data_IF_778953053358
#
_entry.id   IF_778953053358
#
_cell.length_a   1.000
_cell.length_b   1.000
_cell.length_c   1.000
_cell.angle_alpha   90.00
_cell.angle_beta   90.00
_cell.angle_gamma   90.00
#
_symmetry.space_group_name_H-M   'P 1'
#
loop_
_entity.id
_entity.type
_entity.pdbx_description
1 polymer ?
#
# COMPACT_ATOMS: atom_id res chain seq x y z
N UNK A 1 39.33 38.14 10.32
CA UNK A 1 37.88 38.32 10.36
C UNK A 1 37.20 37.74 11.22
N UNK A 2 36.30 38.72 12.56
CA UNK A 2 35.56 38.16 13.47
C UNK A 2 34.67 37.53 13.30
N UNK A 3 34.06 36.75 15.19
CA UNK A 3 33.33 35.56 14.81
C UNK A 3 31.99 36.42 15.65
N UNK A 4 31.35 36.21 15.03
CA UNK A 4 29.99 37.18 15.70
C UNK A 4 29.73 35.81 17.18
N UNK A 5 30.52 36.58 18.10
CA UNK A 5 29.74 36.11 19.40
C UNK A 5 28.61 35.96 19.84
N UNK A 6 27.47 35.27 19.36
CA UNK A 6 26.13 35.00 19.58
C UNK A 6 25.80 35.50 20.68
N UNK A 7 25.07 36.50 21.52
CA UNK A 7 24.86 36.53 22.88
C UNK A 7 23.58 35.97 23.40
N UNK A 8 23.82 34.83 24.03
CA UNK A 8 22.73 33.82 24.62
C UNK A 8 21.88 34.64 25.81
N UNK A 9 21.73 35.57 26.09
CA UNK A 9 21.42 36.43 26.99
C UNK A 9 20.07 37.52 26.42
N UNK A 10 20.43 37.04 25.15
CA UNK A 10 19.18 37.87 24.37
C UNK A 10 17.82 36.34 23.93
N UNK A 11 18.30 35.04 24.21
CA UNK A 11 17.28 34.33 24.00
C UNK A 11 16.09 33.85 24.84
N UNK A 12 14.94 33.55 24.61
CA UNK A 12 13.94 33.51 25.32
C UNK A 12 14.21 32.10 26.64
N UNK A 13 13.60 31.97 27.46
CA UNK A 13 14.05 30.60 28.18
C UNK A 13 13.99 29.58 27.92
N UNK A 14 12.62 29.30 27.01
CA UNK A 14 11.86 27.94 25.83
C UNK A 14 13.28 27.61 24.87
N UNK A 15 13.74 28.89 24.35
CA UNK A 15 15.03 28.76 23.67
C UNK A 15 16.39 28.51 24.26
N UNK A 16 16.66 29.02 25.60
CA UNK A 16 17.41 28.13 26.12
C UNK A 16 17.94 27.05 26.26
N UNK A 17 16.39 26.14 27.16
CA UNK A 17 15.91 24.85 27.24
C UNK A 17 16.11 23.78 26.10
N UNK A 18 15.85 24.68 24.94
CA UNK A 18 15.96 24.17 23.36
C UNK A 18 17.39 23.72 23.17
N UNK A 19 18.49 24.87 23.52
CA UNK A 19 19.56 24.59 23.15
C UNK A 19 20.17 23.65 24.00
N UNK A 20 20.43 24.21 24.99
CA UNK A 20 20.77 23.26 26.04
C UNK A 20 20.31 21.79 25.98
N UNK A 21 19.22 21.18 25.69
CA UNK A 21 18.66 19.81 25.21
C UNK A 21 19.47 19.25 23.46
N UNK A 22 19.39 20.64 22.63
CA UNK A 22 20.30 19.65 21.97
C UNK A 22 21.66 19.49 21.81
N UNK A 23 22.20 20.81 22.71
CA UNK A 23 23.87 20.79 23.04
C UNK A 23 24.47 19.63 23.63
N UNK A 24 23.22 19.17 24.67
CA UNK A 24 23.74 17.86 25.28
C UNK A 24 23.71 16.67 24.23
N UNK A 25 22.78 16.95 23.73
CA UNK A 25 22.28 15.45 22.87
C UNK A 25 23.57 15.28 21.58
N UNK A 26 23.70 16.27 20.89
CA UNK A 26 24.84 16.23 19.67
C UNK A 26 26.26 16.56 19.63
N UNK A 27 26.56 17.14 20.86
CA UNK A 27 27.59 17.82 20.93
C UNK A 27 28.37 18.71 20.49
N UNK A 28 27.72 19.88 19.70
CA UNK A 28 27.74 20.46 18.96
C UNK A 28 28.35 21.57 19.67
N UNK A 29 29.67 22.33 18.95
CA UNK A 29 29.12 23.95 19.13
C UNK A 29 28.22 24.71 18.95
N UNK A 30 28.32 26.07 19.93
CA UNK A 30 27.17 26.33 20.27
C UNK A 30 26.75 27.39 19.04
N UNK A 31 27.29 27.74 18.42
CA UNK A 31 27.08 28.78 16.78
C UNK A 31 26.54 27.69 15.67
N UNK A 32 26.75 26.74 15.98
CA UNK A 32 26.68 25.39 14.90
C UNK A 32 25.06 25.04 15.73
N UNK A 33 25.09 24.87 16.84
CA UNK A 33 23.23 24.16 17.46
C UNK A 33 22.61 25.85 16.88
N UNK A 34 22.90 26.79 17.30
CA UNK A 34 22.02 27.96 17.24
C UNK A 34 21.48 28.34 15.65
N UNK A 35 22.72 28.08 14.76
CA UNK A 35 22.30 27.85 13.33
C UNK A 35 21.13 26.44 13.16
N UNK A 36 21.30 25.67 13.49
CA UNK A 36 20.48 24.52 13.22
C UNK A 36 19.31 24.72 14.03
N UNK A 37 19.22 25.44 14.80
CA UNK A 37 17.73 25.50 15.91
C UNK A 37 17.05 26.68 15.05
N UNK A 38 17.80 27.46 14.89
CA UNK A 38 17.47 28.92 13.91
C UNK A 38 16.44 27.99 12.37
N UNK A 39 17.06 27.32 11.82
CA UNK A 39 16.97 26.46 10.84
C UNK A 39 15.18 25.28 11.12
N UNK A 40 14.89 25.15 12.45
CA UNK A 40 14.28 24.12 12.70
C UNK A 40 12.98 25.02 13.91
N UNK A 41 13.40 26.17 13.62
CA UNK A 41 12.19 27.23 14.07
C UNK A 41 12.25 26.83 16.10
N UNK A 42 13.05 26.82 16.69
CA UNK A 42 13.64 26.23 18.23
C UNK A 42 12.74 25.30 18.67
N UNK A 43 12.54 24.07 17.71
CA UNK A 43 11.95 22.76 18.06
C UNK A 43 13.09 21.94 17.88
N UNK A 44 13.75 21.19 19.57
CA UNK A 44 14.65 20.42 19.73
C UNK A 44 14.58 18.73 19.39
N UNK A 45 13.51 18.86 19.08
CA UNK A 45 13.00 17.54 18.86
C UNK A 45 13.37 17.53 16.76
N UNK A 46 12.82 17.85 15.93
CA UNK A 46 12.92 18.38 14.58
C UNK A 46 14.71 18.32 14.25
N UNK A 47 15.18 19.27 15.33
CA UNK A 47 16.66 19.78 15.05
C UNK A 47 17.80 18.17 15.41
N UNK A 48 17.07 17.87 16.52
CA UNK A 48 17.98 16.41 16.92
C UNK A 48 17.77 15.16 15.72
N UNK A 49 16.10 15.20 15.29
CA UNK A 49 16.51 13.90 14.09
C UNK A 49 17.35 13.99 12.89
N UNK A 50 16.83 15.76 12.58
CA UNK A 50 17.41 16.44 11.56
C UNK A 50 19.01 15.97 11.15
N UNK A 51 19.97 16.59 12.69
CA UNK A 51 21.45 16.45 13.40
C UNK A 51 21.94 14.61 12.90
N UNK A 52 21.30 14.15 13.44
CA UNK A 52 21.42 12.58 13.01
C UNK A 52 20.93 11.86 11.32
N UNK A 53 20.05 12.62 10.89
CA UNK A 53 19.55 11.96 9.68
C UNK A 53 20.81 12.51 8.75
N UNK A 54 21.59 13.74 8.95
CA UNK A 54 22.76 13.94 7.93
C UNK A 54 21.92 15.14 7.14
N UNK A 55 21.04 15.34 7.13
CA UNK A 55 20.37 15.88 6.46
C UNK A 55 20.09 17.70 6.85
N UNK A 56 21.37 18.24 7.49
CA UNK A 56 21.35 19.43 8.45
C UNK A 56 21.33 20.82 7.14
N UNK A 57 21.67 20.11 5.50
CA UNK A 57 21.91 21.41 4.71
C UNK A 57 20.84 21.17 3.62
N UNK A 58 19.58 20.50 3.40
CA UNK A 58 18.48 20.47 2.72
C UNK A 58 17.04 21.09 3.41
N UNK A 59 16.90 21.81 2.93
CA UNK A 59 15.43 22.45 3.14
C UNK A 59 14.93 22.39 2.53
N UNK A 60 13.62 21.27 2.74
CA UNK A 60 12.46 20.81 2.37
C UNK A 60 11.68 21.23 3.52
N UNK A 61 10.92 22.09 3.10
CA UNK A 61 9.56 22.82 4.15
C UNK A 61 8.86 22.20 3.31
N UNK A 62 7.75 21.90 4.22
CA UNK A 62 6.55 21.26 3.87
C UNK A 62 6.82 19.67 2.98
N UNK A 63 7.57 18.41 3.95
CA UNK A 63 7.20 17.41 3.96
C UNK A 63 5.46 16.97 4.38
N UNK A 64 4.35 16.90 3.01
CA UNK A 64 3.11 16.47 4.05
C UNK A 64 3.39 15.22 4.73
N UNK A 65 2.74 14.56 5.63
CA UNK A 65 2.34 13.46 5.82
C UNK A 65 2.57 12.10 5.14
N UNK A 66 3.30 11.46 5.45
CA UNK A 66 3.21 9.78 3.93
C UNK A 66 1.90 9.99 4.22
N UNK A 67 1.53 9.90 2.51
CA UNK A 67 0.57 9.39 2.09
C UNK A 67 0.74 8.65 1.88
N UNK A 68 -0.29 7.02 2.64
CA UNK A 68 -0.30 5.29 2.38
C UNK A 68 -0.59 5.27 1.28
N UNK A 69 0.55 5.25 0.15
CA UNK A 69 0.46 4.61 -1.26
C UNK A 69 0.13 3.66 -1.15
N UNK A 70 -0.61 2.85 -0.34
CA UNK A 70 -1.31 1.53 -0.26
C UNK A 70 -2.97 1.33 -0.82
N UNK A 71 -3.20 2.79 -0.65
CA UNK A 71 -4.62 3.50 -0.94
C UNK A 71 -4.57 3.43 -2.69
N UNK A 72 -4.97 2.48 -2.96
CA UNK A 72 -5.31 2.38 -4.31
C UNK A 72 -6.64 2.99 -4.60
N UNK A 73 -7.23 3.90 -4.70
CA UNK A 73 -8.51 4.70 -4.59
C UNK A 73 -8.96 4.85 -6.51
N UNK A 74 -9.61 3.94 -6.84
CA UNK A 74 -9.95 4.35 -7.97
C UNK A 74 -10.87 5.92 -8.54
N UNK A 75 -10.02 6.51 -9.16
CA UNK A 75 -10.30 7.82 -9.68
C UNK A 75 -11.86 7.81 -9.48
N UNK A 76 -12.91 7.49 -9.95
CA UNK A 76 -14.36 7.63 -9.80
C UNK A 76 -14.80 7.87 -8.34
N UNK A 77 -14.17 6.53 -7.78
CA UNK A 77 -14.43 6.70 -6.18
C UNK A 77 -13.88 8.07 -5.51
N UNK A 78 -12.72 8.48 -5.90
CA UNK A 78 -12.14 10.07 -5.18
C UNK A 78 -13.12 11.23 -5.93
N UNK A 79 -13.51 11.15 -7.41
CA UNK A 79 -14.46 12.04 -7.45
C UNK A 79 -16.03 12.00 -7.36
N UNK A 80 -16.54 10.94 -6.62
CA UNK A 80 -17.31 10.57 -5.20
C UNK A 80 -17.47 11.20 -4.50
N UNK A 81 -16.63 10.89 -4.23
CA UNK A 81 -16.15 11.29 -2.47
C UNK A 81 -16.02 12.76 -2.33
N UNK A 82 -15.38 13.03 -3.65
CA UNK A 82 -15.28 14.52 -3.48
C UNK A 82 -16.53 15.86 -3.48
N UNK A 83 -17.59 14.99 -4.25
CA UNK A 83 -18.90 15.37 -4.45
C UNK A 83 -19.98 14.71 -3.18
N UNK A 84 -19.33 14.06 -2.46
CA UNK A 84 -19.73 14.42 -0.78
C UNK A 84 -19.20 14.80 -0.07
N UNK A 85 -17.65 15.36 -0.38
CA UNK A 85 -16.49 15.96 0.85
C UNK A 85 -17.39 17.16 0.81
N UNK A 86 -18.10 17.78 0.86
CA UNK A 86 -17.94 19.35 1.23
C UNK A 86 -18.63 19.86 2.68
N UNK A 87 -18.33 18.66 3.38
CA UNK A 87 -19.14 18.53 4.84
C UNK A 87 -17.33 18.92 5.51
N UNK A 88 -16.79 19.79 6.26
CA UNK A 88 -16.14 20.33 7.20
C UNK A 88 -14.87 19.61 7.22
N UNK A 89 -14.09 20.24 7.46
CA UNK A 89 -12.35 19.56 8.01
C UNK A 89 -12.69 19.52 9.52
N UNK A 90 -13.02 18.62 10.15
CA UNK A 90 -12.90 18.34 11.76
C UNK A 90 -11.30 18.52 12.05
N UNK A 91 -10.58 19.64 12.49
CA UNK A 91 -9.49 19.63 13.10
C UNK A 91 -9.81 19.04 14.78
N UNK A 92 -8.64 17.61 14.66
CA UNK A 92 -8.33 17.35 16.35
C UNK A 92 -9.70 16.30 16.76
N UNK A 93 -9.50 14.97 16.14
CA UNK A 93 -10.29 13.64 16.84
C UNK A 93 -9.56 12.78 16.35
N UNK A 94 -8.99 11.79 17.00
CA UNK A 94 -8.44 10.40 16.92
C UNK A 94 -9.51 10.07 15.93
N UNK A 95 -9.17 9.84 14.31
CA UNK A 95 -10.22 9.62 13.83
C UNK A 95 -10.05 7.86 13.42
N UNK A 96 -11.43 7.23 13.78
CA UNK A 96 -11.66 6.16 13.87
C UNK A 96 -11.11 5.32 12.56
N UNK A 97 -10.04 4.38 12.01
CA UNK A 97 -9.84 4.04 10.79
C UNK A 97 -10.78 3.57 9.88
N UNK A 98 -11.48 4.34 8.87
CA UNK A 98 -12.47 3.99 7.99
C UNK A 98 -12.41 1.95 7.75
N UNK A 99 -13.70 1.99 8.34
CA UNK A 99 -14.29 0.59 8.12
C UNK A 99 -13.83 0.13 6.45
N UNK A 100 -12.58 -0.46 6.58
CA UNK A 100 -12.39 -1.00 4.79
C UNK A 100 -13.17 -2.35 4.79
N UNK A 101 -14.82 -2.18 4.38
CA UNK A 101 -15.00 -2.94 3.72
C UNK A 101 -14.68 -3.44 2.35
N UNK A 102 -14.20 -4.86 2.71
CA UNK A 102 -13.96 -5.27 1.11
C UNK A 102 -14.52 -4.98 0.14
N UNK A 103 -14.10 -4.50 -1.17
CA UNK A 103 -14.77 -3.83 -1.77
C UNK A 103 -15.48 -5.07 -2.70
N UNK A 104 -16.97 -4.89 -2.89
CA UNK A 104 -17.30 -6.27 -3.15
C UNK A 104 -17.13 -6.65 -5.26
N UNK A 105 -16.68 -7.76 -5.22
CA UNK A 105 -15.85 -8.25 -6.41
C UNK A 105 -16.44 -7.55 -7.91
N UNK A 106 -18.34 -7.36 -7.47
CA UNK A 106 -18.27 -6.80 -8.64
C UNK A 106 -18.14 -5.20 -9.03
N UNK A 107 -16.93 -4.59 -8.22
CA UNK A 107 -16.42 -3.22 -8.19
C UNK A 107 -14.78 -3.39 -9.15
N UNK A 108 -14.54 -4.47 -9.14
CA UNK A 108 -13.26 -4.79 -9.71
C UNK A 108 -12.79 -4.48 -11.52
N UNK A 109 -14.79 -4.46 -11.46
CA UNK A 109 -14.66 -4.17 -13.41
C UNK A 109 -15.98 -2.89 -13.26
N UNK A 110 -15.36 -2.03 -13.01
CA UNK A 110 -16.11 -0.78 -12.80
C UNK A 110 -16.70 -0.69 -14.03
N UNK A 111 -17.82 -1.00 -15.08
CA UNK A 111 -17.45 -0.44 -16.59
C UNK A 111 -17.61 0.99 -16.43
N UNK A 112 -17.04 1.16 -17.58
CA UNK A 112 -16.76 2.64 -18.31
C UNK A 112 -18.36 3.48 -18.31
N UNK A 113 -18.60 4.10 -17.56
CA UNK A 113 -20.48 4.91 -17.75
C UNK A 113 -20.68 4.59 -19.10
N UNK A 114 -22.18 4.19 -19.23
CA UNK A 114 -22.08 3.82 -20.55
C UNK A 114 -22.75 4.95 -21.65
N UNK A 115 -22.55 6.16 -21.10
CA UNK A 115 -22.76 7.53 -21.81
C UNK A 115 -20.85 7.74 -22.70
N UNK A 116 -19.60 7.05 -22.02
CA UNK A 116 -18.56 7.15 -22.72
C UNK A 116 -18.71 6.15 -23.43
N UNK A 117 -19.15 4.72 -23.21
CA UNK A 117 -19.44 3.83 -23.76
C UNK A 117 -20.33 4.27 -25.18
N UNK A 118 -21.30 4.54 -24.99
CA UNK A 118 -22.07 5.29 -26.96
C UNK A 118 -21.34 5.93 -27.55
N UNK A 119 -20.55 6.67 -26.68
CA UNK A 119 -19.52 7.89 -27.74
C UNK A 119 -18.62 7.31 -27.77
N UNK A 120 -17.89 6.99 -27.62
CA UNK A 120 -16.76 5.89 -28.02
C UNK A 120 -16.87 4.30 -28.65
N UNK A 121 -17.92 4.24 -28.60
CA UNK A 121 -18.91 2.83 -29.41
C UNK A 121 -18.35 2.64 -31.27
N UNK A 122 -18.51 3.65 -31.44
CA UNK A 122 -17.94 3.63 -33.07
C UNK A 122 -16.66 3.56 -33.41
N UNK A 123 -15.80 4.13 -32.47
CA UNK A 123 -14.61 4.34 -32.43
C UNK A 123 -13.79 2.73 -31.74
N UNK A 124 -13.90 2.24 -30.86
CA UNK A 124 -13.34 1.29 -30.56
C UNK A 124 -14.06 -0.25 -31.19
N UNK A 125 -15.23 0.03 -32.21
CA UNK A 125 -15.48 -0.97 -32.56
C UNK A 125 -14.52 -0.76 -33.97
N UNK A 126 -14.52 -0.07 -35.09
CA UNK A 126 -13.51 0.60 -35.57
C UNK A 126 -12.05 -0.06 -35.53
N UNK A 127 -11.85 0.20 -34.21
CA UNK A 127 -10.49 0.22 -33.65
C UNK A 127 -10.01 -1.63 -33.59
N UNK A 128 -11.46 -2.75 -33.16
CA UNK A 128 -11.22 -3.96 -33.16
C UNK A 128 -11.53 -4.62 -34.24
N UNK A 129 -12.15 -4.19 -35.29
CA UNK A 129 -12.18 -4.56 -36.76
C UNK A 129 -10.71 -4.61 -37.30
N UNK A 130 -10.21 -3.11 -37.52
CA UNK A 130 -9.00 -2.84 -37.63
C UNK A 130 -7.60 -3.58 -37.23
N UNK A 131 -7.63 -4.08 -36.22
CA UNK A 131 -6.37 -4.71 -35.13
C UNK A 131 -6.72 -6.08 -35.61
N UNK A 132 -8.15 -6.41 -35.65
CA UNK A 132 -8.05 -7.95 -36.18
C UNK A 132 -7.69 -8.29 -37.49
N UNK A 133 -8.32 -7.68 -38.25
CA UNK A 133 -7.33 -7.50 -39.67
C UNK A 133 -5.86 -7.18 -39.79
N UNK A 134 -5.56 -6.21 -39.18
CA UNK A 134 -3.88 -6.22 -38.73
C UNK A 134 -3.35 -7.16 -38.53
N UNK A 135 -3.86 -7.56 -37.48
CA UNK A 135 -3.26 -8.57 -36.68
C UNK A 135 -3.32 -10.04 -37.42
N UNK A 136 -4.57 -10.56 -38.05
CA UNK A 136 -4.33 -11.53 -39.19
C UNK A 136 -3.12 -10.94 -40.39
N UNK A 137 -2.85 -10.45 -40.73
CA UNK A 137 -2.41 -9.97 -41.62
C UNK A 137 -1.15 -9.66 -41.19
N UNK A 138 -0.80 -9.52 -40.07
CA UNK A 138 0.71 -9.51 -39.50
C UNK A 138 1.04 -10.86 -39.18
N UNK A 139 0.08 -11.75 -39.06
CA UNK A 139 0.47 -13.29 -38.74
C UNK A 139 0.77 -13.72 -40.69
N UNK A 140 -0.12 -13.16 -41.56
CA UNK A 140 0.24 -14.04 -42.70
C UNK A 140 2.06 -13.23 -43.23
N UNK A 141 2.44 -12.26 -42.59
CA UNK A 141 3.37 -11.44 -43.24
C UNK A 141 4.05 -11.71 -42.00
N UNK A 142 5.31 -12.61 -41.17
CA UNK A 142 5.80 -12.25 -40.05
C UNK A 142 7.29 -11.62 -40.04
N UNK A 143 7.24 -11.31 -41.50
CA UNK A 143 8.95 -10.31 -41.26
C UNK A 143 8.14 -8.58 -40.98
N UNK A 144 6.59 -8.12 -41.19
CA UNK A 144 6.31 -6.50 -40.76
C UNK A 144 6.75 -6.87 -39.09
N UNK A 145 5.98 -7.45 -38.20
CA UNK A 145 6.72 -6.94 -36.59
C UNK A 145 8.03 -7.37 -36.78
N UNK A 146 9.16 -7.74 -37.37
CA UNK A 146 10.28 -7.94 -36.78
C UNK A 146 11.09 -6.73 -37.70
N UNK A 147 10.58 -5.98 -38.75
CA UNK A 147 11.01 -4.81 -39.15
C UNK A 147 10.40 -3.62 -37.98
N UNK A 148 9.03 -3.77 -38.32
CA UNK A 148 8.38 -2.45 -37.53
C UNK A 148 9.53 -2.59 -35.58
N UNK A 149 9.76 -3.71 -35.35
CA UNK A 149 10.28 -3.20 -33.88
C UNK A 149 11.82 -2.61 -33.88
N UNK A 150 12.50 -2.73 -35.12
CA UNK A 150 13.87 -1.92 -35.47
C UNK A 150 13.39 -0.50 -35.55
N UNK A 151 12.67 -0.54 -36.39
CA UNK A 151 12.66 0.89 -36.54
C UNK A 151 11.41 1.94 -35.77
N UNK A 152 10.70 1.78 -34.88
CA UNK A 152 10.17 2.27 -33.65
C UNK A 152 10.00 1.54 -32.46
N UNK A 153 11.06 2.10 -31.59
CA UNK A 153 11.42 1.73 -30.18
C UNK A 153 9.86 1.97 -29.36
N UNK A 154 8.86 1.96 -29.70
CA UNK A 154 7.56 2.48 -29.07
C UNK A 154 7.98 0.62 -27.71
N UNK A 155 7.69 1.22 -26.56
CA UNK A 155 7.58 0.23 -25.65
C UNK A 155 6.73 -0.98 -25.50
N UNK A 156 6.08 -1.86 -26.75
CA UNK A 156 5.13 -2.35 -26.84
C UNK A 156 5.54 -3.88 -27.17
N UNK A 157 5.73 -4.14 -25.44
CA UNK A 157 6.41 -5.83 -25.18
C UNK A 157 6.41 -5.64 -23.69
N UNK A 158 5.89 -4.73 -22.63
CA UNK A 158 5.78 -5.64 -21.48
C UNK A 158 5.33 -6.78 -21.64
N UNK A 159 6.15 -8.20 -21.27
CA UNK A 159 5.33 -9.12 -21.54
C UNK A 159 4.35 -8.91 -20.24
N UNK A 160 3.14 -9.56 -21.27
CA UNK A 160 1.81 -9.32 -20.85
C UNK A 160 2.40 -10.35 -18.83
N UNK A 161 2.14 -9.66 -18.09
CA UNK A 161 2.05 -10.64 -16.62
C UNK A 161 1.09 -10.62 -16.39
N UNK A 162 0.30 -11.16 -17.57
CA UNK A 162 -1.04 -11.69 -16.59
C UNK A 162 -1.67 -13.14 -15.66
N UNK A 163 -0.04 -13.22 -15.35
CA UNK A 163 -0.13 -14.65 -14.50
C UNK A 163 -0.51 -13.77 -13.16
N UNK A 164 -0.08 -12.87 -12.92
CA UNK A 164 -0.17 -12.44 -11.32
C UNK A 164 -1.65 -11.31 -12.16
N UNK A 165 -2.58 -11.67 -12.23
CA UNK A 165 -4.00 -11.77 -11.70
C UNK A 165 -3.87 -12.19 -10.53
N UNK A 166 -4.29 -11.38 -9.34
CA UNK A 166 -4.04 -11.86 -8.18
C UNK A 166 -5.29 -12.20 -7.86
N UNK A 167 -5.10 -14.27 -7.35
CA UNK A 167 -6.27 -14.99 -7.73
C UNK A 167 -7.17 -14.42 -6.11
N UNK A 168 -8.71 -14.68 -7.13
CA UNK A 168 -9.92 -14.26 -5.85
C UNK A 168 -9.18 -15.25 -4.18
N UNK A 169 -9.65 -14.31 -3.59
CA UNK A 169 -9.70 -14.80 -1.78
C UNK A 169 -9.82 -16.55 -2.09
N UNK A 170 -11.26 -16.24 -2.04
CA UNK A 170 -11.65 -17.55 -2.32
C UNK A 170 -11.31 -18.96 -2.98
N UNK A 171 -10.72 -18.17 -3.86
CA UNK A 171 -10.40 -19.43 -4.77
C UNK A 171 -8.41 -20.01 -4.17
N UNK A 172 -8.21 -18.76 -3.75
CA UNK A 172 -7.02 -19.10 -3.07
C UNK A 172 -6.94 -19.81 -1.70
N UNK A 173 -7.83 -20.40 -0.71
CA UNK A 173 -8.01 -20.39 0.44
C UNK A 173 -8.48 -21.77 -0.21
N UNK A 174 -9.57 -21.48 -1.05
CA UNK A 174 -9.93 -23.51 -1.53
C UNK A 174 -8.90 -24.36 -1.99
N UNK A 175 -7.81 -23.89 -2.82
CA UNK A 175 -6.84 -24.13 -3.19
C UNK A 175 -5.84 -24.62 -2.07
N UNK A 176 -5.21 -23.90 -1.10
CA UNK A 176 -4.56 -24.51 0.26
C UNK A 176 -5.68 -25.40 1.27
N UNK A 177 -6.87 -25.34 1.26
CA UNK A 177 -7.69 -26.64 1.64
C UNK A 177 -7.66 -27.94 0.88
N UNK A 178 -7.52 -27.73 -0.23
CA UNK A 178 -7.42 -29.25 -0.85
C UNK A 178 -5.87 -29.04 -0.98
N UNK A 179 -4.65 -28.46 -0.64
CA UNK A 179 -3.64 -28.71 -0.46
C UNK A 179 -3.08 -29.69 0.59
N UNK A 180 -3.29 -28.51 1.73
CA UNK A 180 -3.21 -28.65 2.81
C UNK A 180 -3.94 -30.30 3.28
N UNK A 181 -5.20 -30.78 2.92
CA UNK A 181 -5.94 -31.89 3.39
C UNK A 181 -4.94 -33.19 2.29
N UNK A 182 -4.16 -32.77 1.60
CA UNK A 182 -3.34 -33.38 0.80
C UNK A 182 -2.42 -33.80 1.10
N UNK A 183 -1.59 -32.92 1.49
CA UNK A 183 -0.54 -32.85 2.25
C UNK A 183 -0.30 -33.99 3.36
N UNK A 184 -1.24 -33.63 4.68
CA UNK A 184 -1.34 -33.83 5.28
C UNK A 184 -2.37 -35.72 5.63
N UNK A 185 -2.98 -35.74 4.50
CA UNK A 185 -3.91 -36.69 4.08
C UNK A 185 -4.71 -36.81 5.32
N UNK A 186 -5.55 -36.00 5.09
CA UNK A 186 -6.73 -35.66 6.57
C UNK A 186 -7.76 -35.65 5.86
N UNK A 187 -9.38 -36.47 6.52
CA UNK A 187 -10.12 -36.16 5.69
C UNK A 187 -11.05 -34.88 5.41
N UNK A 188 -11.98 -35.09 4.52
CA UNK A 188 -12.37 -33.39 3.91
C UNK A 188 -13.11 -32.68 5.10
N UNK A 189 -12.48 -31.78 5.50
CA UNK A 189 -13.52 -30.56 6.19
C UNK A 189 -13.19 -31.68 8.01
N UNK A 190 -12.02 -31.80 8.19
CA UNK A 190 -11.80 -31.97 9.28
C UNK A 190 -11.48 -31.04 10.23
N UNK A 191 -10.90 -29.59 9.70
CA UNK A 191 -10.91 -28.11 10.25
C UNK A 191 -12.07 -27.56 9.22
N UNK A 192 -12.70 -26.67 10.24
CA UNK A 192 -13.37 -26.20 9.48
C UNK A 192 -13.18 -24.78 9.14
N UNK A 193 -12.17 -24.66 7.88
CA UNK A 193 -11.60 -23.86 7.49
C UNK A 193 -12.35 -22.26 6.84
N UNK A 194 -12.10 -21.55 6.80
CA UNK A 194 -13.57 -20.03 6.52
C UNK A 194 -13.12 -20.31 4.85
N UNK A 195 -13.92 -20.12 3.75
CA UNK A 195 -13.18 -19.80 2.05
C UNK A 195 -13.38 -18.83 1.83
N UNK A 196 -13.61 -17.45 2.81
CA UNK A 196 -13.71 -16.50 2.25
C UNK A 196 -12.89 -15.37 3.11
N UNK A 197 -12.39 -14.36 2.48
CA UNK A 197 -11.27 -13.79 2.61
C UNK A 197 -11.38 -12.93 4.11
N UNK A 198 -10.29 -12.90 5.02
CA UNK A 198 -10.21 -12.19 6.12
C UNK A 198 -10.59 -11.16 6.55
N UNK A 199 -11.76 -10.17 6.00
CA UNK A 199 -12.05 -9.05 6.48
C UNK A 199 -13.97 -9.80 6.60
N UNK A 200 -14.11 -10.74 5.48
CA UNK A 200 -15.32 -11.24 5.60
C UNK A 200 -15.79 -12.36 6.96
N UNK A 201 -14.67 -12.84 6.95
CA UNK A 201 -14.45 -13.80 8.49
C UNK A 201 -14.35 -12.75 10.01
N UNK A 202 -14.11 -11.68 9.75
CA UNK A 202 -13.90 -10.85 11.06
C UNK A 202 -14.96 -10.00 11.30
N UNK A 203 -15.93 -9.60 9.83
CA UNK A 203 -16.91 -9.49 10.07
C UNK A 203 -18.48 -10.23 10.81
N UNK A 204 -18.36 -11.73 9.71
CA UNK A 204 -19.15 -12.52 10.57
C UNK A 204 -19.03 -12.97 11.89
N UNK A 205 -17.74 -13.07 12.40
CA UNK A 205 -17.40 -13.42 14.09
C UNK A 205 -17.58 -12.24 14.47
N UNK A 206 -17.76 -11.19 14.27
CA UNK A 206 -18.45 -10.07 15.27
C UNK A 206 -19.90 -10.25 15.13
N UNK A 207 -19.96 -9.84 14.31
CA UNK A 207 -22.21 -10.49 13.78
C UNK A 207 -22.70 -11.55 14.60
N UNK A 208 -21.77 -12.53 14.80
CA UNK A 208 -21.71 -13.68 15.59
C UNK A 208 -21.31 -13.74 16.77
N UNK A 209 -20.84 -12.88 17.31
CA UNK A 209 -20.15 -12.35 18.67
C UNK A 209 -19.29 -13.90 19.26
N UNK A 210 -18.73 -14.35 18.03
CA UNK A 210 -17.00 -15.41 17.97
C UNK A 210 -16.39 -14.33 18.19
N UNK A 211 -15.22 -15.32 18.64
CA UNK A 211 -13.65 -15.27 18.67
C UNK A 211 -13.27 -15.53 17.06
N UNK A 212 -11.94 -14.40 16.86
CA UNK A 212 -11.76 -15.11 15.48
C UNK A 212 -10.20 -15.48 15.55
N UNK A 213 -10.04 -16.79 15.18
CA UNK A 213 -8.55 -17.27 15.31
C UNK A 213 -8.09 -17.14 13.91
N UNK A 214 -6.49 -16.38 13.89
CA UNK A 214 -6.35 -16.41 12.53
C UNK A 214 -4.70 -17.07 12.56
N UNK A 215 -4.43 -18.38 11.78
CA UNK A 215 -3.65 -19.02 11.75
C UNK A 215 -2.35 -18.72 10.68
N UNK A 216 -0.92 -18.52 10.96
CA UNK A 216 -0.10 -17.75 10.28
C UNK A 216 0.39 -19.13 10.00
N UNK A 217 0.91 -19.69 8.62
CA UNK A 217 1.71 -21.22 8.10
C UNK A 217 2.38 -20.47 7.28
N UNK A 218 3.89 -20.55 7.63
CA UNK A 218 4.74 -20.63 6.48
C UNK A 218 5.66 -22.21 6.11
N UNK A 219 5.18 -22.37 4.60
CA UNK A 219 6.15 -23.52 4.49
C UNK A 219 7.42 -23.83 4.56
N UNK A 220 8.09 -22.53 4.44
CA UNK A 220 9.68 -22.41 5.04
C UNK A 220 10.40 -22.27 6.22
N UNK A 221 9.08 -22.54 6.90
CA UNK A 221 9.59 -22.35 8.83
C UNK A 221 9.29 -24.03 9.09
N UNK A 222 10.20 -24.61 9.85
CA UNK A 222 10.63 -26.06 10.47
C UNK A 222 9.41 -26.46 11.13
N UNK A 223 9.12 -25.37 11.94
CA UNK A 223 8.18 -25.90 13.03
C UNK A 223 6.60 -25.89 12.84
N UNK A 224 6.30 -25.35 11.27
CA UNK A 224 5.07 -25.35 10.44
C UNK A 224 4.31 -26.91 10.75
N UNK A 225 5.20 -27.78 10.26
CA UNK A 225 4.52 -29.10 10.28
C UNK A 225 4.52 -30.00 11.44
N UNK A 226 5.26 -29.83 12.54
CA UNK A 226 5.26 -30.39 13.85
C UNK A 226 4.11 -29.58 14.44
N UNK A 227 4.03 -28.66 14.44
CA UNK A 227 2.15 -27.90 14.77
C UNK A 227 1.09 -28.58 14.36
N UNK A 228 1.02 -27.95 12.61
CA UNK A 228 0.06 -28.96 12.10
C UNK A 228 -0.38 -30.09 12.89
N UNK A 229 0.70 -31.25 12.98
CA UNK A 229 0.97 -32.73 12.85
C UNK A 229 -0.38 -32.78 14.34
N UNK A 230 0.87 -32.30 15.46
CA UNK A 230 0.55 -32.43 17.18
C UNK A 230 -0.27 -31.46 17.54
N UNK A 231 -0.82 -30.33 16.97
CA UNK A 231 -1.59 -29.44 17.28
C UNK A 231 -2.63 -28.93 16.85
N UNK A 232 -2.90 -28.89 15.55
CA UNK A 232 -3.97 -28.66 14.92
C UNK A 232 -4.77 -29.75 14.28
N UNK A 233 -4.34 -30.91 14.72
CA UNK A 233 -4.53 -32.91 13.73
C UNK A 233 -5.00 -32.99 14.95
N UNK A 234 -4.81 -32.39 16.02
CA UNK A 234 -4.88 -33.60 17.72
C UNK A 234 -6.49 -33.48 17.87
N UNK A 235 -6.97 -34.65 18.25
CA UNK A 235 -8.33 -35.01 18.68
C UNK A 235 -9.10 -34.29 19.82
N UNK A 236 -8.19 -33.85 19.95
CA UNK A 236 -8.62 -33.04 21.28
C UNK A 236 -9.38 -31.34 20.70
N UNK A 237 -9.08 -31.14 19.66
CA UNK A 237 -9.42 -29.64 18.82
C UNK A 237 -10.68 -30.07 18.12
N UNK A 238 -10.84 -31.08 17.70
CA UNK A 238 -12.57 -31.71 16.93
C UNK A 238 -13.76 -31.77 18.03
#
# INVERSE_FOLDING_TARGET
MSAPSTDISQLSQEQQLALQQVTSVTDQDLDTALALLQRCQWNAQIAITRFFDGDADVVDVDVPPPQDSRRSENLAASLDAAAFARSRPTQHGLQQAPRVVPTPESQLTQPAPFVLQLLFLPFNLTYSIFSRVFGALGYLFPVIPRLLHRLFPLQSARPNNSDRRPLNSRDTVSRFIRDFEEEYNVEPNTIPFFENGYAQAFDLAKRDLKYLLVILLSPEHDDTAPFVRDTLLSPQIK
#
